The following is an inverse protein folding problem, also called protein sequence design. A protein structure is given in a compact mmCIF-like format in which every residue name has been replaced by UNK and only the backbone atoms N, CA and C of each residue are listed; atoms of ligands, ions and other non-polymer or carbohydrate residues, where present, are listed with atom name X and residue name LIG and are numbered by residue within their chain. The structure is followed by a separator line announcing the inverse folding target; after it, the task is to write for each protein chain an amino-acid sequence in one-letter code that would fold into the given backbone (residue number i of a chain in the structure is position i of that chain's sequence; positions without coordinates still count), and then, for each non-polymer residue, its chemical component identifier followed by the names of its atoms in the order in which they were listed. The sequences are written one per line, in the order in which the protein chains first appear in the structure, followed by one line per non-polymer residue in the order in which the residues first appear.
data_IF_677462279599
#
_entry.id   IF_677462279599
#
_cell.length_a   1.000
_cell.length_b   1.000
_cell.length_c   1.000
_cell.angle_alpha   90.00
_cell.angle_beta   90.00
_cell.angle_gamma   90.00
#
_symmetry.space_group_name_H-M   'P 1'
#
loop_
_entity.id
_entity.type
_entity.pdbx_description
1 polymer ?
#
# COMPACT_ATOMS: atom_id res chain seq x y z
N UNK A 1 -5.72 33.30 2.85
CA UNK A 1 -5.32 32.08 2.97
C UNK A 1 -4.18 31.65 3.83
N UNK A 2 -4.41 30.46 4.81
CA UNK A 2 -3.23 29.98 5.36
C UNK A 2 -1.96 29.59 4.14
N UNK A 3 -0.62 30.14 4.63
CA UNK A 3 0.24 29.22 3.73
C UNK A 3 0.45 27.91 3.44
N UNK A 4 0.50 27.47 2.16
CA UNK A 4 0.81 26.65 1.63
C UNK A 4 2.16 25.93 1.59
N UNK A 5 2.38 25.33 2.52
CA UNK A 5 3.72 24.88 3.41
C UNK A 5 3.22 23.13 3.80
N UNK A 6 4.61 22.73 3.16
CA UNK A 6 4.40 21.00 3.97
C UNK A 6 3.91 20.92 5.59
N UNK A 7 3.70 21.48 6.33
CA UNK A 7 3.69 21.55 7.85
C UNK A 7 2.10 21.51 7.61
N UNK A 8 1.68 22.55 6.94
CA UNK A 8 0.35 23.17 7.05
C UNK A 8 -0.26 21.95 6.17
N UNK A 9 -0.02 20.92 4.79
CA UNK A 9 -1.26 20.16 4.57
C UNK A 9 -0.95 18.72 5.42
N UNK A 10 0.30 18.81 5.68
CA UNK A 10 0.58 16.99 6.86
C UNK A 10 -0.26 17.51 8.03
N UNK A 11 -0.61 19.02 8.90
CA UNK A 11 -1.43 19.16 9.79
C UNK A 11 -2.54 18.99 9.31
N UNK A 12 -3.21 19.18 8.40
CA UNK A 12 -4.68 19.41 7.69
C UNK A 12 -5.06 17.54 7.63
N UNK A 13 -4.67 16.71 7.13
CA UNK A 13 -4.64 15.84 6.79
C UNK A 13 -4.67 14.92 7.90
N UNK A 14 -3.78 14.96 8.85
CA UNK A 14 -3.53 14.52 10.11
C UNK A 14 -4.85 14.55 11.04
N UNK A 15 -5.09 16.08 10.95
CA UNK A 15 -6.19 16.26 12.26
C UNK A 15 -7.44 16.04 11.52
N UNK A 16 -7.79 15.88 10.57
CA UNK A 16 -8.99 15.21 9.83
C UNK A 16 -8.98 13.71 10.02
N UNK A 17 -7.95 13.12 9.80
CA UNK A 17 -7.52 11.67 9.91
C UNK A 17 -8.02 11.47 11.70
N UNK A 18 -7.49 12.16 12.33
CA UNK A 18 -7.35 12.02 13.81
C UNK A 18 -9.29 12.00 14.35
N UNK A 19 -9.71 13.23 13.76
CA UNK A 19 -11.17 13.58 14.47
C UNK A 19 -11.96 12.46 13.44
N UNK A 20 -11.43 12.15 12.25
CA UNK A 20 -12.66 11.05 11.68
C UNK A 20 -12.44 9.51 12.44
N UNK A 21 -11.16 9.32 12.95
CA UNK A 21 -10.89 7.62 13.17
C UNK A 21 -11.41 8.09 15.08
N UNK A 22 -11.71 9.25 15.98
CA UNK A 22 -12.25 8.97 16.82
C UNK A 22 -13.49 9.08 16.80
N UNK A 23 -14.68 9.56 15.73
CA UNK A 23 -15.90 9.49 15.33
C UNK A 23 -16.31 7.97 14.66
N UNK A 24 -15.65 7.74 14.13
CA UNK A 24 -15.85 6.32 13.11
C UNK A 24 -16.18 5.32 14.48
N UNK A 25 -14.72 5.22 15.37
CA UNK A 25 -14.43 4.08 16.43
C UNK A 25 -15.77 4.44 17.16
N UNK A 26 -16.09 5.93 17.43
CA UNK A 26 -17.05 5.77 18.85
C UNK A 26 -18.34 5.39 17.87
N UNK A 27 -18.85 5.17 16.98
CA UNK A 27 -20.37 4.96 15.99
C UNK A 27 -19.65 3.36 15.86
N UNK A 28 -19.19 2.43 16.49
CA UNK A 28 -18.21 1.18 16.07
C UNK A 28 -18.11 0.58 15.18
N UNK A 29 -17.78 1.89 14.22
CA UNK A 29 -17.16 1.25 13.07
C UNK A 29 -15.32 1.43 13.08
N UNK A 30 -14.45 0.83 11.93
CA UNK A 30 -13.41 0.86 11.49
C UNK A 30 -12.86 1.84 10.51
N UNK A 31 -12.25 2.66 10.66
CA UNK A 31 -10.99 3.95 9.89
C UNK A 31 -10.15 2.68 8.96
N UNK A 32 -10.39 3.04 7.61
CA UNK A 32 -9.31 2.58 6.70
C UNK A 32 -8.87 3.77 5.68
N UNK A 33 -7.66 3.74 5.99
CA UNK A 33 -7.12 4.76 4.37
C UNK A 33 -6.20 4.54 3.45
N UNK A 34 -6.30 4.86 2.07
CA UNK A 34 -5.00 4.46 1.12
C UNK A 34 -4.20 5.66 1.47
N UNK A 35 -2.55 5.09 1.44
CA UNK A 35 -1.64 5.55 1.39
C UNK A 35 -0.73 5.19 0.25
N UNK A 36 -0.51 6.19 -0.63
CA UNK A 36 0.74 5.41 -1.74
C UNK A 36 1.75 4.67 -0.86
N UNK A 37 2.02 4.02 -2.08
CA UNK A 37 2.94 2.88 -1.42
C UNK A 37 4.16 2.97 -1.35
N UNK A 38 4.62 4.22 -1.70
CA UNK A 38 6.52 5.07 -1.74
C UNK A 38 6.64 5.98 -0.08
N UNK A 39 5.42 5.95 0.35
CA UNK A 39 5.75 6.88 1.50
C UNK A 39 5.56 5.57 2.55
N UNK A 40 6.04 4.48 2.43
CA UNK A 40 5.95 3.27 3.67
C UNK A 40 7.22 2.73 3.14
N UNK A 41 7.96 3.24 1.98
CA UNK A 41 9.40 2.66 1.74
C UNK A 41 10.40 4.28 2.12
N UNK A 42 9.72 5.34 1.81
CA UNK A 42 10.37 6.65 2.26
C UNK A 42 9.09 7.44 3.56
N UNK A 43 9.66 7.63 4.95
CA UNK A 43 8.44 8.84 5.40
C UNK A 43 8.83 10.29 5.40
N UNK A 44 8.60 10.45 4.30
CA UNK A 44 8.32 11.88 3.80
C UNK A 44 6.64 12.32 3.29
N UNK A 45 6.58 13.24 3.47
CA UNK A 45 4.59 13.93 2.77
C UNK A 45 4.79 13.98 1.13
N UNK A 46 5.96 13.46 0.69
CA UNK A 46 6.06 13.60 -0.97
C UNK A 46 5.57 14.57 -1.59
N UNK A 47 5.06 15.69 -1.10
CA UNK A 47 4.35 17.29 -1.58
C UNK A 47 3.08 17.26 -1.44
N UNK A 48 2.81 15.42 -0.76
CA UNK A 48 0.95 15.12 -0.80
C UNK A 48 0.43 15.67 0.50
N UNK A 49 1.13 15.79 1.31
CA UNK A 49 0.92 16.12 2.97
C UNK A 49 0.79 14.45 3.46
N UNK A 50 1.47 13.52 2.98
CA UNK A 50 1.10 12.14 3.81
C UNK A 50 2.22 11.65 4.07
N UNK A 51 2.37 11.83 5.61
CA UNK A 51 3.14 11.24 6.61
C UNK A 51 2.98 9.97 7.26
N UNK A 52 3.85 8.82 6.32
CA UNK A 52 3.30 7.63 7.12
C UNK A 52 3.05 7.47 8.70
N UNK A 53 3.96 7.72 9.54
CA UNK A 53 4.78 7.74 11.24
C UNK A 53 3.42 8.80 11.78
N UNK A 54 2.87 9.59 10.59
CA UNK A 54 1.66 10.41 11.34
C UNK A 54 0.67 10.55 11.16
N UNK A 55 0.01 9.43 10.60
CA UNK A 55 -0.97 8.80 9.87
C UNK A 55 -1.68 7.78 10.55
N UNK A 56 -0.68 7.23 10.83
CA UNK A 56 -0.91 5.22 11.12
C UNK A 56 -1.70 5.33 12.61
N UNK A 57 -0.96 6.39 13.61
CA UNK A 57 -1.45 6.01 14.98
C UNK A 57 -3.37 6.32 14.91
N UNK A 58 -3.97 7.15 13.91
CA UNK A 58 -4.89 7.33 13.40
C UNK A 58 -5.87 6.51 13.04
N UNK A 59 -5.60 5.22 12.35
CA UNK A 59 -5.83 4.28 11.40
C UNK A 59 -6.07 2.67 12.10
N UNK A 60 -7.33 2.03 12.09
CA UNK A 60 -7.40 0.93 12.12
C UNK A 60 -7.03 -0.28 11.02
N UNK A 61 -6.51 0.38 9.89
CA UNK A 61 -6.40 0.08 8.38
C UNK A 61 -5.63 0.93 8.24
N UNK A 62 -4.25 0.30 7.42
CA UNK A 62 -3.60 1.11 6.46
C UNK A 62 -3.44 0.39 4.97
N UNK A 63 -4.10 1.21 3.80
CA UNK A 63 -4.17 0.56 2.79
C UNK A 63 -3.55 1.12 2.02
N UNK A 64 -2.23 0.31 1.69
CA UNK A 64 -0.71 1.09 0.85
C UNK A 64 -1.43 0.59 -0.09
N UNK A 65 -1.32 1.46 -1.55
CA UNK A 65 -1.19 1.21 -2.82
C UNK A 65 0.16 0.94 -3.40
N UNK A 66 0.51 -0.67 -3.24
CA UNK A 66 1.62 -1.04 -3.59
C UNK A 66 2.08 -1.02 -4.57
N UNK A 67 2.32 -0.38 -5.82
CA UNK A 67 2.20 -0.82 -7.70
C UNK A 67 3.35 -1.06 -7.67
N UNK A 68 3.77 -2.05 -8.74
CA UNK A 68 5.02 -2.10 -8.33
C UNK A 68 5.58 -1.46 -9.95
N UNK A 69 4.98 -1.09 -10.99
CA UNK A 69 4.99 -0.68 -11.89
C UNK A 69 5.66 0.83 -11.34
N UNK A 70 4.88 1.52 -10.51
CA UNK A 70 5.39 2.96 -10.08
C UNK A 70 6.54 3.31 -9.12
N UNK A 71 7.03 2.29 -8.82
CA UNK A 71 8.44 2.35 -8.15
C UNK A 71 9.12 2.12 -9.55
N UNK A 72 10.35 2.90 -8.83
CA UNK A 72 11.76 2.95 -9.82
C UNK A 72 12.93 1.83 -9.47
N UNK A 73 14.04 1.89 -10.80
CA UNK A 73 14.85 0.95 -10.57
C UNK A 73 15.93 1.17 -9.14
N UNK A 74 16.19 0.56 -8.05
CA UNK A 74 16.73 0.75 -7.04
C UNK A 74 15.82 1.20 -5.64
N UNK A 75 14.45 1.71 -5.71
CA UNK A 75 13.94 1.66 -4.90
C UNK A 75 13.47 0.50 -3.72
N UNK A 76 13.42 -0.52 -4.18
CA UNK A 76 13.26 -1.98 -3.53
C UNK A 76 14.82 -2.53 -3.46
N UNK A 77 15.42 -2.79 -2.59
CA UNK A 77 16.61 -3.21 -2.30
C UNK A 77 16.92 -4.64 -2.65
N UNK A 78 15.94 -5.33 -2.06
CA UNK A 78 15.76 -6.90 -3.00
C UNK A 78 15.57 -7.02 -4.14
N UNK A 79 14.92 -6.37 -4.93
CA UNK A 79 14.77 -6.65 -6.77
C UNK A 79 15.95 -5.88 -7.44
N UNK A 80 16.55 -7.20 -8.14
CA UNK A 80 17.79 -7.21 -8.94
C UNK A 80 17.52 -6.16 -10.01
N UNK A 81 16.09 -5.81 -10.19
CA UNK A 81 15.81 -4.47 -11.79
C UNK A 81 14.69 -3.88 -11.33
N UNK A 82 13.89 -3.30 -12.28
CA UNK A 82 12.72 -3.06 -12.26
C UNK A 82 11.42 -3.62 -11.63
N UNK A 83 11.14 -3.18 -10.21
CA UNK A 83 10.53 -3.44 -9.20
C UNK A 83 8.78 -4.55 -9.88
N UNK A 84 8.61 -3.83 -11.03
CA UNK A 84 7.09 -4.32 -11.85
C UNK A 84 7.73 -5.88 -12.17
N UNK A 85 8.79 -5.92 -12.38
CA UNK A 85 9.79 -7.30 -12.70
C UNK A 85 9.48 -8.29 -12.02
N UNK A 86 10.14 -7.87 -10.22
CA UNK A 86 10.16 -8.57 -8.84
C UNK A 86 8.72 -8.22 -7.98
N UNK A 87 7.64 -8.57 -8.03
CA UNK A 87 6.57 -8.02 -7.70
C UNK A 87 6.68 -8.83 -6.27
N UNK A 88 6.95 -9.70 -5.84
CA UNK A 88 7.15 -10.66 -4.52
C UNK A 88 7.85 -9.81 -3.92
N UNK A 89 8.92 -9.07 -3.86
CA UNK A 89 10.52 -8.61 -3.48
C UNK A 89 9.62 -7.64 -2.95
N UNK A 90 9.34 -6.33 -4.28
CA UNK A 90 7.71 -5.39 -3.74
C UNK A 90 7.30 -5.46 -3.07
N UNK A 91 6.16 -5.69 -2.99
CA UNK A 91 5.44 -6.18 -1.39
C UNK A 91 6.11 -6.90 -0.28
N UNK A 92 6.70 -7.30 -0.49
CA UNK A 92 7.28 -7.89 1.21
C UNK A 92 8.06 -6.99 1.26
N UNK A 93 9.00 -6.27 0.80
CA UNK A 93 10.02 -5.68 1.21
C UNK A 93 9.49 -4.00 1.76
N UNK A 94 8.81 -3.46 1.02
CA UNK A 94 7.52 -2.52 1.00
C UNK A 94 6.58 -2.81 2.78
N UNK A 95 6.24 -3.86 2.70
CA UNK A 95 5.70 -3.86 3.99
C UNK A 95 6.09 -4.26 5.40
N UNK A 96 7.81 -4.85 5.21
CA UNK A 96 8.66 -4.55 6.04
C UNK A 96 9.08 -3.50 6.86
N UNK A 97 9.86 -2.24 5.75
CA UNK A 97 9.88 -1.03 5.81
C UNK A 97 9.01 -0.43 6.77
N UNK A 98 7.50 -0.57 6.16
CA UNK A 98 6.32 0.22 6.65
C UNK A 98 6.32 -0.07 8.30
N UNK A 99 6.56 -1.37 8.47
CA UNK A 99 6.59 -1.96 10.01
C UNK A 99 7.43 -1.33 10.46
N UNK A 100 8.69 -0.99 10.23
CA UNK A 100 9.76 -0.61 11.10
C UNK A 100 10.28 0.76 11.04
N UNK A 101 9.02 1.82 10.38
CA UNK A 101 8.68 3.02 10.57
C UNK A 101 8.17 3.53 11.93
N UNK A 102 7.05 2.22 11.64
CA UNK A 102 6.63 2.70 13.00
C UNK A 102 6.35 1.21 14.07
N UNK A 103 7.18 1.13 14.88
CA UNK A 103 7.81 -0.26 15.65
C UNK A 103 6.40 -0.27 16.72
N UNK A 104 5.33 -1.36 16.53
CA UNK A 104 4.50 -1.96 17.31
C UNK A 104 3.13 -1.06 16.95
N UNK A 105 3.28 -0.66 15.44
CA UNK A 105 2.18 -0.06 15.10
C UNK A 105 0.76 -1.05 15.51
N UNK A 106 -0.65 0.05 15.43
CA UNK A 106 -1.65 -0.86 16.36
C UNK A 106 -2.46 -0.89 14.94
N UNK A 107 -2.21 -0.60 14.04
CA UNK A 107 -3.07 -0.13 12.58
C UNK A 107 -2.20 -2.25 11.95
N UNK A 108 -3.71 -2.49 11.51
CA UNK A 108 -3.32 -3.87 10.77
C UNK A 108 -2.76 -3.30 8.91
N UNK A 109 -2.45 -3.97 8.34
CA UNK A 109 -1.52 -3.48 7.02
C UNK A 109 -2.62 -4.54 5.79
N UNK A 110 -3.25 -3.83 5.01
CA UNK A 110 -4.01 -4.71 4.17
C UNK A 110 -3.94 -3.57 2.60
N UNK A 111 -2.64 -4.35 2.29
CA UNK A 111 -2.55 -3.50 0.78
C UNK A 111 -3.06 -3.62 -0.33
N UNK A 112 -2.90 -3.01 -0.82
CA UNK A 112 -3.37 -2.71 -2.99
C UNK A 112 -2.24 -3.31 -3.32
N UNK A 113 -2.82 -4.04 -4.28
CA UNK A 113 -1.80 -5.32 -5.07
C UNK A 113 -2.06 -4.84 -6.73
N UNK A 114 -1.16 -4.72 -7.18
CA UNK A 114 -1.52 -4.69 -8.68
C UNK A 114 -1.94 -5.71 -9.68
N UNK A 115 -2.67 -5.56 -10.34
CA UNK A 115 -4.07 -6.59 -11.55
C UNK A 115 -4.26 -5.86 -12.50
N UNK A 116 -2.73 -5.34 -12.99
CA UNK A 116 -2.52 -4.26 -14.38
C UNK A 116 -1.61 -4.33 -15.18
N UNK A 117 -1.42 -4.39 -16.43
CA UNK A 117 -0.35 -3.49 -17.15
C UNK A 117 0.15 -2.19 -17.04
N UNK A 118 1.16 -1.67 -16.81
CA UNK A 118 1.36 -0.59 -16.87
C UNK A 118 2.45 -0.26 -18.22
N UNK A 119 1.75 0.46 -19.56
CA UNK A 119 2.17 0.63 -20.44
C UNK A 119 3.39 1.81 -20.57
N UNK A 120 4.38 2.17 -19.61
CA UNK A 120 5.25 3.36 -19.57
C UNK A 120 6.70 2.36 -19.48
N UNK A 121 7.53 3.54 -20.20
CA UNK A 121 8.82 2.68 -19.40
C UNK A 121 9.19 1.35 -20.15
N UNK A 122 8.55 1.24 -21.41
CA UNK A 122 8.67 -0.42 -21.71
C UNK A 122 8.67 -1.49 -20.36
N UNK A 123 7.78 -0.91 -19.56
CA UNK A 123 7.82 -2.32 -18.82
C UNK A 123 6.55 -3.49 -19.39
N UNK A 124 7.05 -4.40 -18.72
CA UNK A 124 6.26 -6.09 -19.72
C UNK A 124 4.62 -5.76 -18.96
N UNK A 125 4.56 -6.49 -19.63
CA UNK A 125 3.03 -7.11 -19.28
C UNK A 125 2.88 -7.61 -17.97
N UNK A 126 1.95 -7.81 -17.33
CA UNK A 126 1.61 -8.85 -15.72
C UNK A 126 0.46 -9.57 -16.34
N UNK A 127 1.18 -10.44 -15.45
CA UNK A 127 0.86 -12.54 -15.49
C UNK A 127 -0.03 -12.34 -14.14
N UNK A 128 -0.85 -13.41 -14.50
CA UNK A 128 -1.67 -13.74 -13.03
C UNK A 128 -0.12 -14.79 -11.99
N UNK A 129 0.66 -14.78 -12.62
CA UNK A 129 2.13 -15.45 -11.79
C UNK A 129 2.55 -14.41 -10.83
N UNK A 130 2.52 -12.88 -11.76
CA UNK A 130 2.88 -11.83 -11.40
C UNK A 130 2.07 -11.16 -9.55
N UNK A 131 0.54 -11.40 -10.19
CA UNK A 131 -0.69 -10.77 -8.86
C UNK A 131 -0.39 -12.02 -7.84
N UNK A 132 -0.24 -14.08 -8.45
CA UNK A 132 0.08 -14.75 -7.44
C UNK A 132 1.01 -14.02 -6.20
N UNK A 133 2.66 -13.41 -6.63
CA UNK A 133 3.74 -13.55 -6.53
C UNK A 133 3.07 -12.85 -5.40
N UNK A 134 2.43 -11.01 -5.57
CA UNK A 134 2.13 -10.23 -4.67
C UNK A 134 1.95 -10.48 -3.78
N UNK A 135 0.44 -11.17 -3.66
CA UNK A 135 -0.31 -12.07 -2.59
C UNK A 135 0.53 -12.76 -1.64
N UNK A 136 1.01 -13.73 -2.42
CA UNK A 136 1.92 -14.73 -1.34
C UNK A 136 3.24 -13.64 -0.66
N UNK A 137 3.83 -12.83 -1.01
CA UNK A 137 4.23 -11.70 -0.82
C UNK A 137 3.40 -10.87 0.76
N UNK A 138 2.35 -10.78 0.48
CA UNK A 138 1.35 -10.18 1.49
C UNK A 138 1.23 -10.74 2.64
N UNK A 139 0.81 -11.86 1.93
CA UNK A 139 0.43 -13.17 3.19
C UNK A 139 1.52 -13.65 3.77
N UNK A 140 2.61 -13.86 3.32
CA UNK A 140 3.76 -13.99 4.54
C UNK A 140 4.41 -13.03 5.03
N UNK A 141 3.97 -12.11 4.78
CA UNK A 141 4.27 -10.86 5.77
C UNK A 141 3.80 -11.12 7.09
N UNK A 142 2.19 -11.80 6.72
CA UNK A 142 1.47 -11.33 7.50
C UNK A 142 0.13 -10.50 7.89
N UNK A 143 0.39 -9.82 6.74
CA UNK A 143 -0.76 -8.75 6.23
C UNK A 143 -1.77 -8.80 6.80
N UNK A 144 -3.38 -8.39 7.19
CA UNK A 144 -4.85 -8.63 7.99
C UNK A 144 -5.76 -8.93 6.17
N UNK A 145 -5.40 -9.42 5.13
CA UNK A 145 -5.74 -9.46 4.01
C UNK A 145 -4.98 -8.97 2.79
N UNK A 146 -5.08 -8.53 1.64
CA UNK A 146 -4.78 -7.70 0.17
C UNK A 146 -6.28 -7.45 -0.61
N UNK A 147 -6.26 -6.65 -1.33
CA UNK A 147 -7.04 -5.98 -2.42
C UNK A 147 -6.14 -5.77 -4.04
N UNK A 148 -7.08 -6.46 -4.63
CA UNK A 148 -6.50 -5.92 -6.30
C UNK A 148 -7.02 -4.35 -6.63
N UNK A 149 -6.07 -3.86 -7.56
CA UNK A 149 -6.54 -3.11 -8.00
C UNK A 149 -6.37 -3.33 -9.34
N UNK A 150 -6.97 -3.00 -10.39
CA UNK A 150 -7.38 -3.79 -11.66
C UNK A 150 -8.47 -3.27 -12.38
N UNK A 151 -8.56 -3.85 -13.70
CA UNK A 151 -9.93 -3.92 -14.90
C UNK A 151 -11.05 -4.57 -13.58
N UNK A 152 -12.24 -3.41 -13.17
CA UNK A 152 -13.55 -4.09 -12.22
C UNK A 152 -13.94 -5.38 -13.15
N UNK A 153 -13.78 -5.79 -14.56
CA UNK A 153 -14.76 -6.25 -15.15
C UNK A 153 -13.66 -7.84 -15.54
N UNK A 154 -12.04 -7.50 -15.04
CA UNK A 154 -11.59 -8.44 -15.60
C UNK A 154 -10.61 -8.61 -14.51
N UNK A 155 -10.58 -9.35 -13.10
CA UNK A 155 -9.87 -9.79 -12.29
C UNK A 155 -8.98 -10.90 -12.37
N UNK A 156 -8.26 -10.99 -12.08
CA UNK A 156 -7.44 -12.48 -12.41
C UNK A 156 -7.66 -13.62 -11.44
N UNK A 157 -8.61 -14.15 -12.36
CA UNK A 157 -8.70 -15.34 -11.49
C UNK A 157 -7.95 -16.40 -11.07
N UNK A 158 -7.09 -16.56 -11.81
CA UNK A 158 -6.29 -17.80 -12.34
C UNK A 158 -4.99 -17.02 -10.89
N UNK A 159 -4.84 -15.88 -10.41
CA UNK A 159 -4.18 -15.93 -9.40
C UNK A 159 -4.34 -16.08 -7.95
N UNK A 160 -6.25 -16.48 -8.27
CA UNK A 160 -6.67 -16.85 -6.56
C UNK A 160 -6.51 -18.02 -6.37
N UNK A 161 -6.80 -18.64 -5.19
CA UNK A 161 -6.74 -19.49 -4.25
C UNK A 161 -8.03 -20.36 -5.25
N UNK A 162 -8.10 -21.19 -5.12
CA UNK A 162 -9.88 -22.21 -5.38
C UNK A 162 -10.78 -21.87 -4.70
N UNK A 163 -11.98 -21.73 -4.85
CA UNK A 163 -12.80 -21.84 -3.85
C UNK A 163 -12.27 -23.04 -3.09
N UNK A 164 -12.96 -22.94 -1.58
CA UNK A 164 -13.00 -24.06 -0.64
C UNK A 164 -13.69 -24.97 -1.28
N UNK A 165 -13.38 -26.26 -1.98
CA UNK A 165 -14.07 -27.36 -2.57
C UNK A 165 -14.45 -27.65 -4.06
N UNK A 166 -13.57 -26.95 -4.35
CA UNK A 166 -13.02 -27.49 -5.84
C UNK A 166 -12.28 -28.64 -5.71
#
# INVERSE_FOLDING_TARGET
GREYTSEAREAAITEFMKRSHEAINAAGGFLAADLFGFVTIVDDEQYIGQRFSALEPHLDFVCMMIYPSHFETGNIASAPGHPNDYPYETILESLQRAEQIVPGSGAKFRPWLQDFSYYFNDLRDYTPADVRAQIDAAEEFGASGWMLWGDPFNVTVDALNPEPGD
#
